data_IF_723508180515
#
_entry.id   IF_723508180515
#
_cell.length_a   1.000
_cell.length_b   1.000
_cell.length_c   1.000
_cell.angle_alpha   90.00
_cell.angle_beta   90.00
_cell.angle_gamma   90.00
#
_symmetry.space_group_name_H-M   'P 1'
#
loop_
_entity.id
_entity.type
_entity.pdbx_description
1 polymer ?
#
# COMPACT_ATOMS: atom_id res chain seq x y z
N UNK A 1 -4.60 11.66 -2.95
CA UNK A 1 -3.65 10.74 -3.00
C UNK A 1 -4.23 9.06 -3.72
N UNK A 2 -3.68 8.58 -4.83
CA UNK A 2 -4.12 7.44 -4.94
C UNK A 2 -2.98 6.54 -4.94
N UNK A 3 -3.23 5.36 -4.07
CA UNK A 3 -2.45 4.49 -4.31
C UNK A 3 -2.46 2.81 -4.85
N UNK A 4 -1.71 2.92 -6.02
CA UNK A 4 -1.65 1.38 -6.74
C UNK A 4 -1.09 0.39 -6.36
N UNK A 5 -1.73 -0.58 -5.81
CA UNK A 5 -1.13 -1.97 -5.09
C UNK A 5 -0.43 -3.46 -6.44
N UNK A 6 0.54 -3.24 -6.42
CA UNK A 6 1.37 -4.40 -7.53
C UNK A 6 1.27 -5.68 -5.73
N UNK A 7 0.15 -6.59 -6.39
CA UNK A 7 1.02 -7.68 -5.26
C UNK A 7 2.21 -8.49 -5.52
N UNK A 8 2.71 -8.88 -4.95
CA UNK A 8 3.39 -10.30 -4.61
C UNK A 8 3.49 -10.98 -3.37
N UNK A 9 3.95 -12.28 -3.41
CA UNK A 9 4.14 -13.13 -2.12
C UNK A 9 5.44 -12.68 -1.40
N UNK A 10 4.79 -12.27 -0.46
CA UNK A 10 5.99 -12.31 1.14
C UNK A 10 4.92 -12.25 2.15
N UNK A 11 5.38 -12.80 2.87
CA UNK A 11 5.13 -12.59 4.65
C UNK A 11 5.59 -11.25 5.44
N UNK A 12 6.44 -10.25 5.21
CA UNK A 12 6.47 -8.95 5.78
C UNK A 12 5.36 -8.36 6.39
N UNK A 13 5.25 -7.95 7.15
CA UNK A 13 4.24 -7.11 7.77
C UNK A 13 4.50 -5.80 7.39
N UNK A 14 3.40 -5.69 6.13
CA UNK A 14 3.71 -4.15 5.39
C UNK A 14 3.06 -3.17 6.02
N UNK A 15 3.39 -1.72 6.41
CA UNK A 15 2.82 -0.85 6.80
C UNK A 15 3.46 0.27 6.12
N UNK A 16 2.00 0.89 6.22
CA UNK A 16 2.41 2.65 5.66
C UNK A 16 1.59 3.62 6.39
N UNK A 17 2.07 4.77 6.35
CA UNK A 17 1.10 6.04 7.24
C UNK A 17 1.47 7.02 6.42
N UNK A 18 0.07 7.73 5.95
CA UNK A 18 -0.12 9.00 5.53
C UNK A 18 -0.02 10.11 5.98
N UNK A 19 1.12 11.35 5.91
CA UNK A 19 0.46 12.51 6.32
C UNK A 19 0.84 14.03 5.20
N UNK A 20 -0.29 14.45 4.76
CA UNK A 20 -0.33 15.16 3.46
C UNK A 20 0.20 14.40 2.18
N UNK A 21 1.45 15.02 1.96
CA UNK A 21 1.95 14.30 0.72
C UNK A 21 3.32 13.92 1.38
N UNK A 22 3.38 13.25 2.44
CA UNK A 22 4.37 11.96 3.10
C UNK A 22 3.83 11.11 3.12
N UNK A 23 4.80 9.89 3.22
CA UNK A 23 4.31 8.57 3.20
C UNK A 23 5.52 7.92 3.94
N UNK A 24 5.13 7.45 5.05
CA UNK A 24 6.39 6.66 5.63
C UNK A 24 5.83 4.89 5.72
N UNK A 25 6.66 4.18 4.60
CA UNK A 25 6.46 3.22 4.22
C UNK A 25 7.74 2.21 5.34
N UNK A 26 7.44 1.23 5.81
CA UNK A 26 8.28 0.21 6.36
C UNK A 26 8.94 1.07 7.35
N UNK A 27 8.50 1.92 8.36
CA UNK A 27 9.25 2.95 9.39
C UNK A 27 10.13 4.30 8.26
N UNK A 28 10.51 4.15 7.00
CA UNK A 28 11.36 5.23 6.38
C UNK A 28 10.24 6.35 5.77
N UNK A 29 10.65 7.91 5.73
CA UNK A 29 9.83 8.88 5.71
C UNK A 29 10.60 8.76 3.99
N UNK A 30 9.06 9.28 2.89
CA UNK A 30 9.42 9.76 1.95
C UNK A 30 8.51 10.83 1.61
N UNK A 31 9.54 12.55 1.34
CA UNK A 31 8.25 13.24 1.19
C UNK A 31 8.48 13.68 -0.23
N UNK A 32 6.73 13.39 -1.12
CA UNK A 32 6.53 13.85 -2.16
C UNK A 32 6.65 15.17 -2.49
N UNK A 33 6.49 16.17 -1.25
CA UNK A 33 5.91 17.75 -1.39
C UNK A 33 6.26 18.29 -2.41
N UNK A 34 7.67 18.15 -2.59
CA UNK A 34 8.11 18.58 -4.28
C UNK A 34 7.96 18.27 -5.76
N UNK A 35 7.01 17.48 -5.74
CA UNK A 35 6.09 16.70 -6.94
C UNK A 35 5.16 17.64 -7.24
N UNK A 36 5.56 18.84 -8.16
CA UNK A 36 4.69 19.97 -8.84
C UNK A 36 2.99 18.79 -9.74
N UNK A 37 2.28 19.85 -9.76
CA UNK A 37 1.48 19.12 -10.90
C UNK A 37 1.71 19.16 -12.20
N UNK A 38 1.51 18.33 -13.26
CA UNK A 38 2.37 17.46 -14.34
C UNK A 38 3.70 16.60 -13.96
N UNK A 39 4.57 17.11 -12.56
CA UNK A 39 5.60 16.23 -12.24
C UNK A 39 5.49 14.57 -12.66
N UNK A 40 6.87 14.41 -12.92
CA UNK A 40 6.73 12.82 -12.80
C UNK A 40 8.56 12.68 -12.23
N UNK A 41 8.53 11.85 -11.05
CA UNK A 41 9.66 11.08 -10.48
C UNK A 41 9.37 9.81 -10.79
N UNK A 42 10.70 9.39 -11.17
CA UNK A 42 11.05 7.86 -11.66
C UNK A 42 10.80 6.96 -9.87
N UNK A 43 10.90 5.87 -9.86
CA UNK A 43 10.74 5.15 -8.96
C UNK A 43 12.17 4.91 -8.30
N UNK A 44 13.41 4.57 -9.59
CA UNK A 44 14.16 4.70 -9.25
C UNK A 44 15.20 5.87 -8.80
N UNK A 45 14.64 6.66 -8.66
CA UNK A 45 15.08 8.19 -7.75
C UNK A 45 14.84 8.00 -6.24
N UNK A 46 13.57 7.22 -6.04
CA UNK A 46 13.53 6.65 -4.85
C UNK A 46 13.67 5.75 -3.86
N UNK A 47 14.82 5.57 -2.93
CA UNK A 47 15.88 4.83 -2.99
C UNK A 47 15.43 3.18 -1.62
N UNK A 48 14.09 3.15 -2.15
CA UNK A 48 13.43 1.97 -1.32
C UNK A 48 12.94 0.98 -2.43
N UNK A 49 12.55 -0.03 -2.43
CA UNK A 49 12.11 -1.08 -3.44
C UNK A 49 10.90 -1.61 -2.93
N UNK A 50 10.04 -0.49 -2.05
CA UNK A 50 8.65 -0.59 -1.88
C UNK A 50 7.79 0.25 -3.21
N UNK A 51 8.55 1.30 -3.82
CA UNK A 51 8.06 2.08 -4.97
C UNK A 51 8.31 1.22 -6.20
N UNK A 52 7.52 1.53 -6.95
CA UNK A 52 7.54 1.30 -8.48
C UNK A 52 6.78 1.87 -9.49
N UNK A 53 7.57 1.66 -10.95
CA UNK A 53 7.04 2.39 -11.92
C UNK A 53 7.59 3.91 -11.46
N UNK A 54 6.56 4.78 -11.02
CA UNK A 54 6.77 6.51 -10.93
C UNK A 54 5.57 6.53 -9.95
N UNK A 55 6.27 8.36 -9.60
CA UNK A 55 5.62 8.96 -8.67
C UNK A 55 5.25 9.93 -9.36
N UNK A 56 3.70 10.41 -9.89
CA UNK A 56 3.96 11.63 -10.52
C UNK A 56 2.19 12.46 -10.04
N UNK A 57 2.01 13.76 -9.93
CA UNK A 57 1.01 14.16 -9.95
C UNK A 57 0.04 14.68 -11.43
N UNK A 58 -1.41 14.25 -11.13
CA UNK A 58 -1.90 14.48 -11.98
C UNK A 58 -3.36 15.20 -11.84
N UNK A 59 -3.59 16.17 -12.13
CA UNK A 59 -4.50 16.80 -11.91
C UNK A 59 -5.14 17.50 -10.66
N UNK A 60 -3.53 17.91 -9.63
CA UNK A 60 -3.64 18.22 -8.52
C UNK A 60 -3.59 16.55 -7.21
N UNK A 61 -3.92 15.84 -7.65
CA UNK A 61 -3.61 14.08 -7.09
C UNK A 61 -2.21 13.21 -7.33
N UNK A 62 -1.95 13.32 -6.12
CA UNK A 62 -0.46 12.41 -6.44
C UNK A 62 -1.25 11.15 -6.41
N UNK A 63 0.11 10.35 -7.53
CA UNK A 63 -0.49 9.16 -7.89
C UNK A 63 1.23 7.82 -7.72
N UNK A 64 0.98 6.88 -7.17
CA UNK A 64 2.36 6.07 -6.65
C UNK A 64 1.68 4.61 -6.92
N UNK A 65 2.94 3.87 -7.17
CA UNK A 65 2.53 2.66 -7.23
C UNK A 65 3.32 2.10 -5.60
N UNK A 66 3.03 0.76 -4.85
CA UNK A 66 3.33 0.07 -4.19
C UNK A 66 3.56 -1.27 -4.56
N UNK A 67 5.01 -1.70 -4.33
CA UNK A 67 4.71 -3.17 -3.96
C UNK A 67 3.59 -3.78 -2.45
N UNK A 68 2.81 -4.52 -2.87
CA UNK A 68 1.60 -4.86 -1.92
C UNK A 68 2.23 -6.86 -1.40
N UNK A 69 2.76 -6.63 -0.58
CA UNK A 69 3.06 -8.24 0.39
C UNK A 69 1.77 -8.77 0.37
N UNK A 70 1.47 -10.06 -0.42
CA UNK A 70 0.55 -10.96 -0.01
C UNK A 70 1.26 -12.18 1.00
N UNK A 71 0.48 -12.64 2.21
CA UNK A 71 0.60 -13.66 2.82
C UNK A 71 0.14 -15.05 2.06
N UNK A 72 0.61 -15.90 2.92
CA UNK A 72 0.03 -17.28 2.18
C UNK A 72 -1.54 -17.30 2.23
N UNK A 73 -1.95 -16.79 2.78
CA UNK A 73 -3.88 -16.96 3.35
C UNK A 73 -4.53 -15.32 2.62
N UNK A 74 -3.44 -14.62 1.29
CA UNK A 74 -4.12 -13.77 1.17
C UNK A 74 -5.38 -13.81 -0.01
N UNK A 75 -6.00 -12.73 -0.17
CA UNK A 75 -7.47 -12.59 -0.65
C UNK A 75 -7.63 -12.42 -1.64
N UNK A 76 -8.62 -12.69 -2.75
CA UNK A 76 -8.90 -12.22 -3.72
C UNK A 76 -8.63 -10.41 -3.97
N UNK A 77 -9.17 -10.14 -2.89
CA UNK A 77 -8.50 -8.49 -3.16
C UNK A 77 -7.48 -7.47 -2.83
N UNK A 78 -6.62 -8.59 -2.47
CA UNK A 78 -5.15 -8.68 -2.26
C UNK A 78 -4.30 -9.26 -3.38
N UNK A 79 -5.05 -9.94 -4.11
CA UNK A 79 -4.37 -10.46 -5.57
C UNK A 79 -4.65 -9.45 -6.55
N UNK A 80 -6.16 -9.00 -6.74
CA UNK A 80 -6.48 -8.23 -8.06
C UNK A 80 -6.82 -6.78 -6.95
N UNK A 81 -6.16 -5.93 -6.37
CA UNK A 81 -6.57 -5.01 -5.45
C UNK A 81 -6.89 -3.53 -6.71
N UNK A 82 -8.03 -2.76 -6.05
CA UNK A 82 -8.51 -2.04 -6.68
C UNK A 82 -7.62 -0.71 -6.17
N UNK A 83 -7.46 0.31 -6.78
CA UNK A 83 -6.62 1.58 -6.41
C UNK A 83 -7.15 1.94 -4.81
N UNK A 84 -6.31 2.14 -4.23
CA UNK A 84 -6.89 3.19 -3.27
C UNK A 84 -7.17 4.71 -3.53
N UNK A 85 -8.06 4.86 -3.73
CA UNK A 85 -8.26 6.57 -3.66
C UNK A 85 -8.63 7.60 -2.90
N UNK A 86 -9.05 8.26 -2.64
CA UNK A 86 -9.09 9.26 -1.55
C UNK A 86 -8.17 9.20 -0.24
N UNK A 87 -7.30 8.33 -0.46
CA UNK A 87 -6.49 7.80 1.20
C UNK A 87 -6.17 8.64 2.00
N UNK A 88 -6.73 8.79 3.32
CA UNK A 88 -6.80 9.71 4.03
C UNK A 88 -5.58 9.68 5.15
N UNK A 89 -5.13 11.03 5.84
CA UNK A 89 -3.88 10.79 6.68
C UNK A 89 -4.23 9.97 8.07
N UNK A 90 -2.78 9.27 8.33
CA UNK A 90 -3.23 8.20 8.91
C UNK A 90 -2.68 6.87 8.43
N UNK A 91 -2.78 5.93 9.23
CA UNK A 91 -2.30 4.36 8.87
C UNK A 91 -3.51 4.32 7.32
N UNK A 92 -2.68 3.65 6.42
CA UNK A 92 -3.43 3.31 5.28
C UNK A 92 -3.79 1.94 5.58
N UNK A 93 -5.38 1.83 4.84
CA UNK A 93 -6.05 0.81 5.12
C UNK A 93 -5.21 0.08 3.77
N UNK A 94 -5.28 -1.13 4.40
CA UNK A 94 -5.08 -2.03 3.18
C UNK A 94 -6.18 -3.47 2.86
N UNK A 95 -6.46 -4.02 1.59
CA UNK A 95 -7.05 -5.26 1.67
C UNK A 95 -7.15 -6.09 2.50
N UNK A 96 -7.39 -7.07 2.78
CA UNK A 96 -7.09 -7.87 4.15
C UNK A 96 -7.04 -9.37 3.81
N UNK A 97 -6.26 -10.09 4.09
CA UNK A 97 -6.00 -11.67 4.14
C UNK A 97 -7.17 -12.15 4.79
N UNK A 98 -7.27 -13.89 4.09
CA UNK A 98 -8.17 -14.74 4.32
C UNK A 98 -8.06 -14.85 6.06
N UNK A 99 -9.14 -15.10 7.29
CA UNK A 99 -8.61 -15.41 8.03
C UNK A 99 -8.07 -17.04 8.31
N UNK A 100 -7.26 -16.83 9.22
CA UNK A 100 -5.79 -18.16 9.10
C UNK A 100 -7.25 -19.55 9.62
N UNK A 101 -6.67 -20.36 9.65
CA UNK A 101 -8.06 -21.58 9.16
C UNK A 101 -7.45 -22.29 11.03
N UNK A 102 -6.58 -21.65 11.24
CA UNK A 102 -6.46 -22.04 13.11
C UNK A 102 -7.68 -21.56 14.00
N UNK A 103 -7.78 -20.04 13.21
CA UNK A 103 -8.77 -19.37 14.26
C UNK A 103 -10.43 -19.70 14.08
N UNK A 104 -10.48 -20.13 12.80
CA UNK A 104 -12.13 -20.45 12.72
C UNK A 104 -12.29 -22.09 13.29
N UNK A 105 -11.27 -22.94 13.85
CA UNK A 105 -11.89 -23.83 14.48
C UNK A 105 -11.91 -23.62 16.33
N UNK A 106 -11.81 -22.10 16.84
CA UNK A 106 -12.51 -22.25 17.93
C UNK A 106 -13.92 -21.54 18.23
N UNK A 107 -14.60 -21.18 17.43
CA UNK A 107 -16.18 -20.66 17.39
C UNK A 107 -17.01 -21.47 17.22
N UNK A 108 -16.66 -23.20 17.05
CA UNK A 108 -17.44 -24.27 17.23
C UNK A 108 -16.88 -25.21 18.07
N UNK A 109 -16.67 -25.09 19.01
CA UNK A 109 -16.19 -25.63 20.67
C UNK A 109 -17.23 -25.20 21.63
N UNK A 110 -18.07 -23.92 21.51
CA UNK A 110 -18.59 -23.47 22.65
C UNK A 110 -19.93 -23.12 22.11
N UNK A 111 -20.80 -23.87 21.36
CA UNK A 111 -22.20 -23.91 21.05
C UNK A 111 -22.74 -25.76 21.45
#
# INVERSE_FOLDING_TARGET
MRIILSPQRRDENFTVIKAGDKLTVMGEEFDFSPIGNGDVLPASAVSSMWFLDKIERVEGELVLTLLFPNPLNYSPEQAFPVDLVNVPDGPVAFPQSLPDVSDATQQEVQA
#
